data_IF_507126737235
#
_entry.id   IF_507126737235
#
_cell.length_a   1.000
_cell.length_b   1.000
_cell.length_c   1.000
_cell.angle_alpha   90.00
_cell.angle_beta   90.00
_cell.angle_gamma   90.00
#
_symmetry.space_group_name_H-M   'P 1'
#
loop_
_entity.id
_entity.type
_entity.pdbx_description
1 polymer ?
#
# COMPACT_ATOMS: atom_id res chain seq x y z
N UNK A 1 6.58 -26.90 -9.49
CA UNK A 1 6.90 -28.40 -10.05
C UNK A 1 7.03 -27.56 -11.39
N UNK A 2 8.02 -28.63 -12.09
CA UNK A 2 7.95 -28.16 -13.82
C UNK A 2 6.62 -28.29 -14.27
N UNK A 3 5.51 -27.51 -15.02
CA UNK A 3 4.57 -27.77 -15.57
C UNK A 3 3.54 -27.84 -15.04
N UNK A 4 3.39 -26.77 -13.39
CA UNK A 4 1.98 -26.45 -13.29
C UNK A 4 1.20 -24.91 -13.64
N UNK A 5 0.06 -24.82 -14.10
CA UNK A 5 -0.56 -24.41 -14.65
C UNK A 5 -0.26 -22.40 -13.65
N UNK A 6 0.25 -21.26 -14.38
CA UNK A 6 0.29 -20.36 -13.67
C UNK A 6 -1.04 -19.77 -13.02
N UNK A 7 -2.05 -20.05 -13.35
CA UNK A 7 -3.16 -19.41 -12.98
C UNK A 7 -3.95 -20.63 -12.44
N UNK A 8 -3.76 -21.41 -11.58
CA UNK A 8 -4.25 -22.39 -10.76
C UNK A 8 -4.58 -21.65 -9.53
N UNK A 9 -5.76 -21.40 -9.39
CA UNK A 9 -6.46 -20.97 -7.54
C UNK A 9 -7.04 -21.86 -6.42
N UNK A 10 -6.97 -23.00 -7.10
CA UNK A 10 -7.10 -24.19 -6.21
C UNK A 10 -6.00 -24.30 -4.73
N UNK A 11 -4.92 -23.75 -4.56
CA UNK A 11 -4.09 -23.13 -3.72
C UNK A 11 -3.78 -22.25 -3.17
N UNK A 12 -4.43 -21.22 -3.43
CA UNK A 12 -5.09 -20.06 -2.78
C UNK A 12 -5.35 -20.14 -1.37
N UNK A 13 -4.17 -19.00 -0.85
CA UNK A 13 -4.96 -18.58 0.79
C UNK A 13 -6.09 -18.53 0.77
N UNK A 14 -7.35 -19.07 1.62
CA UNK A 14 -8.62 -18.12 2.18
C UNK A 14 -8.58 -16.70 2.76
N UNK A 15 -9.77 -16.16 2.56
CA UNK A 15 -10.12 -14.79 2.66
C UNK A 15 -9.86 -14.51 3.83
N UNK A 16 -8.85 -13.96 4.48
CA UNK A 16 -8.66 -13.46 5.68
C UNK A 16 -9.25 -12.23 6.50
N UNK A 17 -10.03 -11.80 5.52
CA UNK A 17 -11.16 -11.14 6.06
C UNK A 17 -10.83 -9.24 6.50
N UNK A 18 -9.54 -9.15 5.82
CA UNK A 18 -9.28 -7.73 5.37
C UNK A 18 -9.98 -6.77 5.17
N UNK A 19 -10.28 -5.66 5.26
CA UNK A 19 -11.50 -4.67 4.52
C UNK A 19 -9.85 -3.56 3.93
N UNK A 20 -10.25 -2.95 3.17
CA UNK A 20 -9.06 -1.52 2.70
C UNK A 20 -10.13 -0.60 2.16
N UNK A 21 -9.51 0.54 3.08
CA UNK A 21 -9.80 2.04 2.31
C UNK A 21 -9.00 2.73 2.23
N UNK A 22 -9.08 3.65 0.92
CA UNK A 22 -8.04 5.07 0.37
C UNK A 22 -8.36 5.71 1.11
N UNK A 23 -7.59 6.44 1.78
CA UNK A 23 -7.28 7.74 2.84
C UNK A 23 -6.01 8.73 1.75
N UNK A 24 -6.35 9.59 1.36
CA UNK A 24 -5.57 10.64 0.41
C UNK A 24 -4.61 9.95 -0.37
N UNK A 25 -5.53 9.77 -0.94
CA UNK A 25 -3.90 8.17 -2.22
C UNK A 25 -3.76 6.99 -1.77
N UNK A 26 -3.58 6.94 -0.03
CA UNK A 26 -3.18 5.75 0.47
C UNK A 26 -4.02 4.59 0.57
N UNK A 27 -3.50 3.10 0.10
CA UNK A 27 -4.37 2.28 0.83
C UNK A 27 -4.43 1.80 2.42
N UNK A 28 -4.75 2.19 3.46
CA UNK A 28 -4.85 1.53 4.63
C UNK A 28 -6.02 -0.15 4.70
N UNK A 29 -5.16 -0.74 5.21
CA UNK A 29 -5.48 -2.32 5.66
C UNK A 29 -6.25 -2.36 7.11
N UNK A 30 -7.52 -2.90 6.97
CA UNK A 30 -7.78 -3.56 8.59
C UNK A 30 -8.04 -5.01 8.56
N UNK A 31 -7.78 -5.76 9.69
CA UNK A 31 -8.02 -6.60 10.42
C UNK A 31 -9.62 -7.25 9.44
N UNK A 32 -10.35 -6.53 9.88
CA UNK A 32 -11.82 -6.64 9.80
C UNK A 32 -12.81 -5.55 9.85
N UNK A 33 -14.11 -5.90 9.20
CA UNK A 33 -15.09 -4.93 8.93
C UNK A 33 -15.45 -3.62 9.89
N UNK A 34 -15.30 -4.64 11.26
CA UNK A 34 -15.61 -3.58 12.92
C UNK A 34 -14.26 -2.63 12.96
N UNK A 35 -12.95 -2.86 12.51
CA UNK A 35 -11.91 -1.80 12.66
C UNK A 35 -11.95 -1.15 11.11
N UNK A 36 -12.76 -1.72 10.32
CA UNK A 36 -12.98 -0.53 9.03
C UNK A 36 -13.67 0.19 9.57
N UNK A 37 -14.68 -0.08 10.14
CA UNK A 37 -15.94 0.89 11.00
C UNK A 37 -15.50 2.08 11.59
N UNK A 38 -14.52 1.95 12.82
CA UNK A 38 -13.87 2.69 13.54
C UNK A 38 -12.69 3.22 13.20
N UNK A 39 -12.28 3.15 12.04
CA UNK A 39 -11.26 3.24 11.34
C UNK A 39 -9.40 3.03 12.19
N UNK A 40 -9.62 2.17 12.78
CA UNK A 40 -8.71 1.61 13.29
C UNK A 40 -7.85 0.30 12.53
N UNK A 41 -7.04 0.67 11.53
CA UNK A 41 -6.18 0.50 10.61
C UNK A 41 -5.16 -0.79 11.04
N UNK A 42 -4.54 -0.96 10.71
CA UNK A 42 -3.06 -2.05 10.74
C UNK A 42 -2.05 -0.98 11.09
N UNK A 43 -1.61 -1.09 11.82
CA UNK A 43 0.44 -0.45 11.98
C UNK A 43 1.24 -0.43 11.27
N UNK A 44 0.89 -0.92 9.93
CA UNK A 44 1.62 -0.21 8.48
C UNK A 44 2.55 0.60 8.55
N UNK A 45 3.17 0.57 7.96
CA UNK A 45 4.16 1.44 7.37
C UNK A 45 4.39 2.79 6.54
N UNK A 46 2.95 3.11 6.45
CA UNK A 46 2.39 3.82 5.22
C UNK A 46 3.32 5.26 4.65
N UNK A 47 3.49 5.24 4.10
CA UNK A 47 3.66 6.77 3.60
C UNK A 47 3.14 8.07 4.29
N UNK A 48 4.33 8.68 4.78
CA UNK A 48 3.75 10.02 5.44
C UNK A 48 4.10 10.91 4.07
N UNK A 49 2.96 11.64 3.56
CA UNK A 49 2.57 12.07 2.26
C UNK A 49 3.35 13.38 2.26
N UNK A 50 3.27 14.08 3.48
CA UNK A 50 4.29 15.68 2.90
C UNK A 50 5.18 15.19 2.75
N UNK A 51 5.63 14.43 3.85
CA UNK A 51 7.46 13.58 3.63
C UNK A 51 7.57 13.51 2.42
N UNK A 52 6.53 12.43 1.51
CA UNK A 52 6.83 11.92 0.67
C UNK A 52 6.91 13.17 -0.83
N UNK A 53 6.49 14.03 -0.62
CA UNK A 53 5.76 14.94 -1.47
C UNK A 53 7.14 15.54 -1.42
N UNK A 54 7.49 16.10 -0.35
CA UNK A 54 8.67 17.03 -0.16
C UNK A 54 10.11 16.35 -0.32
N UNK A 55 10.18 15.27 -0.66
CA UNK A 55 11.25 14.45 -1.15
C UNK A 55 11.35 14.10 -2.59
N UNK A 56 9.75 14.21 -3.19
CA UNK A 56 9.82 14.16 -4.20
C UNK A 56 10.47 15.39 -5.25
N UNK A 57 9.56 16.63 -4.45
CA UNK A 57 10.31 17.84 -5.36
C UNK A 57 11.50 18.03 -5.23
N UNK A 58 12.19 17.85 -4.24
CA UNK A 58 13.84 17.93 -4.02
C UNK A 58 14.52 16.87 -5.18
N UNK A 59 13.80 15.67 -5.42
CA UNK A 59 14.39 15.08 -6.29
C UNK A 59 14.04 15.46 -7.86
N UNK A 60 12.94 16.03 -8.06
CA UNK A 60 12.58 16.49 -9.31
C UNK A 60 13.09 17.72 -9.71
N UNK A 61 13.27 19.06 -8.52
CA UNK A 61 14.58 19.55 -8.54
C UNK A 61 15.89 19.33 -9.36
N UNK A 62 16.54 17.83 -8.44
CA UNK A 62 17.72 17.80 -8.93
C UNK A 62 18.00 17.36 -10.13
N UNK A 63 16.57 16.41 -10.66
CA UNK A 63 16.68 15.82 -12.56
C UNK A 63 16.33 17.73 -12.80
N UNK A 64 16.02 18.49 -12.53
CA UNK A 64 15.78 19.70 -13.54
C UNK A 64 17.21 20.36 -13.71
N UNK A 65 17.86 20.43 -12.71
CA UNK A 65 18.50 21.59 -12.50
C UNK A 65 19.97 21.01 -12.31
N UNK A 66 19.83 19.21 -12.13
CA UNK A 66 21.76 18.93 -11.79
C UNK A 66 21.97 18.86 -10.43
N UNK A 67 22.79 18.21 -9.66
CA UNK A 67 23.20 18.44 -8.67
C UNK A 67 23.83 19.64 -8.42
N UNK A 68 23.33 20.31 -7.12
CA UNK A 68 23.95 21.60 -6.40
C UNK A 68 25.67 22.04 -6.63
#
# INVERSE_FOLDING_TARGET
>A
KKGEDPFRTDNLPENLGYQLKMKDGVVYVYPNEEAASKDEPKPLPYPNLDTFLDDMNFLLALIAQGPV
#
